data_IF_745285841092
#
_entry.id   IF_745285841092
#
_cell.length_a   1.000
_cell.length_b   1.000
_cell.length_c   1.000
_cell.angle_alpha   90.00
_cell.angle_beta   90.00
_cell.angle_gamma   90.00
#
_symmetry.space_group_name_H-M   'P 1'
#
loop_
_entity.id
_entity.type
_entity.pdbx_description
1 polymer ?
#
# COMPACT_ATOMS: atom_id res chain seq x y z
N UNK A 1 36.66 21.99 40.41
CA UNK A 1 36.43 21.78 41.61
C UNK A 1 35.09 21.82 42.13
N UNK A 2 35.02 20.90 42.92
CA UNK A 2 33.49 20.41 43.51
C UNK A 2 33.37 21.28 44.85
N UNK A 3 32.63 22.10 45.29
CA UNK A 3 31.55 22.32 46.49
C UNK A 3 29.97 22.46 45.95
N UNK A 4 29.44 22.16 46.54
CA UNK A 4 28.96 21.50 47.47
C UNK A 4 28.03 22.16 47.96
N UNK A 5 26.88 22.69 47.54
CA UNK A 5 25.78 23.01 47.97
C UNK A 5 24.48 22.28 48.13
N UNK A 6 24.77 21.26 49.46
CA UNK A 6 23.51 20.76 50.23
C UNK A 6 22.03 21.33 49.78
N UNK A 7 21.41 21.38 49.06
CA UNK A 7 20.11 22.25 49.32
C UNK A 7 19.44 21.15 50.41
N UNK A 8 19.48 21.86 51.49
CA UNK A 8 18.34 21.11 52.57
C UNK A 8 16.74 21.01 51.96
N UNK A 9 16.22 19.69 52.41
CA UNK A 9 14.79 20.34 51.88
C UNK A 9 13.51 21.18 52.91
N UNK A 10 13.88 21.81 52.29
CA UNK A 10 12.67 23.18 53.16
C UNK A 10 12.70 24.11 52.30
N UNK A 11 11.64 24.70 51.89
CA UNK A 11 10.25 25.12 52.83
C UNK A 11 9.07 24.69 51.80
N UNK A 12 8.80 23.37 51.84
CA UNK A 12 7.15 22.76 51.86
C UNK A 12 6.77 22.63 53.24
N UNK A 13 6.43 24.28 53.95
CA UNK A 13 6.37 24.10 55.31
C UNK A 13 5.72 22.59 56.17
N UNK A 14 6.04 21.96 57.22
CA UNK A 14 5.70 21.12 58.51
C UNK A 14 3.93 21.51 57.61
N UNK A 15 2.94 22.90 58.10
CA UNK A 15 2.01 23.72 57.23
C UNK A 15 1.27 22.85 56.28
N UNK A 16 2.11 22.44 55.19
CA UNK A 16 1.74 21.94 54.10
C UNK A 16 1.21 20.53 54.42
N UNK A 17 1.93 19.81 55.28
CA UNK A 17 1.76 18.42 54.98
C UNK A 17 0.72 18.23 56.38
N UNK A 18 0.62 19.24 57.28
CA UNK A 18 -0.79 19.06 57.72
C UNK A 18 -1.98 19.57 57.01
N UNK A 19 -1.79 20.54 56.36
CA UNK A 19 -3.40 20.75 55.26
C UNK A 19 -3.15 19.60 54.84
N UNK A 20 -2.69 19.17 54.18
CA UNK A 20 -2.55 17.77 53.58
C UNK A 20 -3.36 16.87 54.27
N UNK A 21 -2.99 16.67 55.37
CA UNK A 21 -3.23 15.02 56.39
C UNK A 21 -4.59 15.92 56.81
N UNK A 22 -5.02 17.18 56.98
CA UNK A 22 -6.21 17.88 57.87
C UNK A 22 -7.53 17.80 56.56
N UNK A 23 -6.88 18.39 55.64
CA UNK A 23 -8.25 18.23 54.41
C UNK A 23 -8.19 16.64 53.66
N UNK A 24 -7.56 16.07 54.01
CA UNK A 24 -7.74 14.33 53.34
C UNK A 24 -8.29 13.50 54.13
N UNK A 25 -7.57 13.53 55.33
CA UNK A 25 -8.22 12.15 56.34
C UNK A 25 -9.87 12.18 56.69
N UNK A 26 -10.08 13.48 56.76
CA UNK A 26 -11.55 13.29 56.82
C UNK A 26 -12.61 13.10 55.90
N UNK A 27 -12.03 12.13 54.94
CA UNK A 27 -12.63 12.04 53.26
C UNK A 27 -11.78 10.33 53.16
N UNK A 28 -10.73 10.32 53.23
CA UNK A 28 -9.71 8.82 53.01
C UNK A 28 -8.30 8.53 54.00
N UNK A 29 -8.14 7.61 54.46
CA UNK A 29 -6.71 6.96 54.75
C UNK A 29 -5.85 6.80 53.71
N UNK A 30 -6.38 6.19 52.89
CA UNK A 30 -5.46 5.59 51.56
C UNK A 30 -4.87 6.50 51.20
N UNK A 31 -5.61 7.57 50.54
CA UNK A 31 -5.08 9.07 49.95
C UNK A 31 -4.33 9.27 51.09
N UNK A 32 -4.04 9.68 52.34
CA UNK A 32 -3.82 10.45 52.99
C UNK A 32 -1.97 9.34 53.22
N UNK A 33 -2.25 8.12 52.97
CA UNK A 33 -0.53 7.26 52.78
C UNK A 33 -0.04 7.59 51.85
N UNK A 34 -1.03 7.70 50.65
CA UNK A 34 -0.70 8.04 49.43
C UNK A 34 0.43 8.98 49.19
N UNK A 35 -0.47 10.14 49.71
CA UNK A 35 0.50 11.76 49.50
C UNK A 35 1.43 11.51 50.58
N UNK A 36 1.36 11.07 51.85
CA UNK A 36 3.08 11.24 52.39
C UNK A 36 4.11 10.18 51.86
N UNK A 37 3.77 9.04 50.73
CA UNK A 37 4.84 8.27 50.09
C UNK A 37 4.93 9.23 49.24
N UNK A 38 4.51 10.04 48.27
CA UNK A 38 5.05 11.05 47.36
C UNK A 38 5.86 11.99 48.08
N UNK A 39 5.46 12.88 49.14
CA UNK A 39 5.75 13.42 49.68
C UNK A 39 7.50 13.38 50.67
N UNK A 40 7.08 12.04 51.19
CA UNK A 40 8.80 11.97 51.94
C UNK A 40 9.68 11.19 51.08
N UNK A 41 9.01 10.97 49.80
CA UNK A 41 9.85 10.12 48.27
C UNK A 41 10.18 8.58 49.17
N UNK A 42 9.57 8.11 49.59
CA UNK A 42 9.49 7.20 50.70
C UNK A 42 8.65 5.87 48.93
N UNK A 43 9.55 4.33 49.17
CA UNK A 43 9.08 3.61 48.23
C UNK A 43 7.94 2.76 49.04
N UNK A 44 6.95 2.87 48.30
CA UNK A 44 5.54 1.92 48.50
C UNK A 44 5.44 0.66 48.81
N UNK A 45 5.91 0.41 49.82
CA UNK A 45 5.96 -1.40 50.08
C UNK A 45 4.75 -1.46 51.32
N UNK A 46 4.01 -2.83 51.37
CA UNK A 46 3.58 -3.52 52.19
C UNK A 46 3.58 -3.18 53.40
N UNK A 47 5.11 -3.28 54.21
CA UNK A 47 5.53 -2.85 55.48
C UNK A 47 5.50 -1.30 55.44
N UNK A 48 5.94 -0.37 54.77
CA UNK A 48 5.76 1.07 55.03
C UNK A 48 4.02 1.31 55.04
N UNK A 49 3.32 0.93 54.66
CA UNK A 49 2.26 1.37 54.38
C UNK A 49 1.00 0.76 55.80
N UNK A 50 1.70 -0.46 56.19
CA UNK A 50 0.95 -0.79 57.74
C UNK A 50 1.19 0.27 59.09
N UNK A 51 2.80 0.72 58.65
CA UNK A 51 3.82 1.40 59.72
C UNK A 51 2.80 2.37 59.58
N UNK A 52 2.74 3.35 58.52
CA UNK A 52 2.38 4.80 57.95
C UNK A 52 0.72 4.66 58.71
N UNK A 53 -0.03 3.58 58.18
CA UNK A 53 -1.74 3.31 59.03
C UNK A 53 -1.57 3.39 59.89
N UNK A 54 -0.90 2.62 60.65
CA UNK A 54 -0.81 2.12 62.46
C UNK A 54 -0.65 3.36 62.86
N UNK A 55 0.18 4.11 62.77
CA UNK A 55 0.85 5.75 63.43
C UNK A 55 -0.80 6.12 63.08
N UNK A 56 -1.16 6.28 62.03
CA UNK A 56 -2.81 7.42 61.35
C UNK A 56 -3.52 6.93 62.70
N UNK A 57 -4.11 5.42 62.40
CA UNK A 57 -4.72 4.82 62.79
C UNK A 57 -5.14 5.40 64.72
N UNK A 58 -3.36 5.05 65.55
CA UNK A 58 -3.68 4.92 66.80
C UNK A 58 -3.86 6.86 66.92
N UNK A 59 -3.01 7.48 65.95
CA UNK A 59 -3.64 8.94 66.61
C UNK A 59 -4.99 9.32 66.28
N UNK A 60 -5.89 9.02 65.13
CA UNK A 60 -7.21 9.42 65.22
C UNK A 60 -7.82 8.35 65.99
N UNK A 61 -7.85 7.51 66.34
CA UNK A 61 -8.92 6.56 67.16
C UNK A 61 -8.64 7.35 68.53
N UNK A 62 -7.03 7.83 69.09
CA UNK A 62 -7.23 8.69 70.56
C UNK A 62 -7.57 10.03 70.61
N UNK A 63 -7.96 10.66 69.27
CA UNK A 63 -8.54 12.01 68.99
C UNK A 63 -10.09 12.40 68.81
N UNK A 64 -10.36 11.18 68.44
CA UNK A 64 -11.79 11.17 67.63
C UNK A 64 -12.74 11.70 68.78
N UNK A 65 -12.88 11.36 70.60
CA UNK A 65 -13.28 12.50 71.47
C UNK A 65 -13.16 13.54 71.54
N UNK A 66 -11.68 14.06 71.12
CA UNK A 66 -11.23 15.21 71.71
C UNK A 66 -11.23 16.56 70.07
N UNK A 67 -11.96 16.13 69.44
CA UNK A 67 -12.01 16.87 68.24
C UNK A 67 -12.69 17.90 67.85
N UNK A 68 -14.02 17.83 69.15
CA UNK A 68 -14.77 19.03 69.10
C UNK A 68 -14.43 19.82 70.22
N UNK A 69 -13.25 19.73 70.68
CA UNK A 69 -12.47 20.60 72.08
C UNK A 69 -11.27 21.35 70.75
N UNK A 70 -10.66 20.60 69.99
CA UNK A 70 -9.27 21.18 69.71
C UNK A 70 -9.83 22.15 68.53
N UNK A 71 -11.30 22.65 68.33
CA UNK A 71 -11.48 23.29 67.19
C UNK A 71 -11.11 25.14 67.65
N UNK A 72 -10.24 25.29 68.83
CA UNK A 72 -10.02 26.39 69.30
C UNK A 72 -8.46 26.53 69.76
N UNK A 73 -7.83 25.78 69.43
CA UNK A 73 -6.43 25.51 70.03
C UNK A 73 -5.28 26.63 68.82
N UNK A 74 -4.45 27.31 69.01
CA UNK A 74 -3.73 27.85 68.01
C UNK A 74 -2.56 26.92 66.87
N UNK A 75 -2.76 27.32 65.65
CA UNK A 75 -1.91 26.99 64.83
C UNK A 75 -0.53 25.94 65.63
N UNK A 76 -0.11 26.73 66.38
CA UNK A 76 1.27 26.37 66.57
C UNK A 76 1.47 25.23 67.73
N UNK A 77 0.18 24.80 68.52
CA UNK A 77 0.51 23.55 69.10
C UNK A 77 -0.60 22.28 68.74
N UNK A 78 -1.23 22.85 67.22
CA UNK A 78 -1.30 21.65 66.37
C UNK A 78 -0.04 21.01 65.58
N UNK A 79 0.60 22.58 65.03
CA UNK A 79 1.80 21.79 64.36
C UNK A 79 2.73 20.89 65.23
N UNK A 80 3.00 21.41 66.45
CA UNK A 80 3.76 20.48 67.55
C UNK A 80 3.39 19.21 67.54
N UNK A 81 1.70 18.92 67.89
CA UNK A 81 1.01 17.44 67.65
C UNK A 81 1.51 17.17 66.55
N UNK A 82 1.33 17.39 65.34
CA UNK A 82 1.32 16.74 63.86
C UNK A 82 3.37 16.48 63.91
N UNK A 83 3.77 16.91 63.88
CA UNK A 83 5.71 16.74 64.23
C UNK A 83 5.67 15.34 64.88
N UNK A 84 4.50 15.07 65.59
CA UNK A 84 4.95 13.83 66.67
C UNK A 84 4.48 12.37 65.78
N UNK A 85 3.59 12.70 64.71
CA UNK A 85 2.84 12.33 63.77
C UNK A 85 3.85 11.90 62.55
N UNK A 86 4.99 12.51 62.16
CA UNK A 86 5.99 12.90 61.22
C UNK A 86 6.77 11.32 61.73
N UNK A 87 6.81 10.50 60.51
CA UNK A 87 7.85 9.24 60.92
C UNK A 87 8.56 10.16 60.80
N UNK A 88 9.95 9.68 61.10
CA UNK A 88 11.39 9.73 60.60
C UNK A 88 12.20 9.31 59.49
N UNK A 89 12.83 10.44 58.71
CA UNK A 89 12.69 9.46 57.04
C UNK A 89 13.81 8.57 57.41
N UNK A 90 14.93 8.29 58.82
CA UNK A 90 15.72 7.10 59.03
C UNK A 90 14.61 6.05 59.16
N UNK A 91 13.67 6.05 59.70
CA UNK A 91 12.74 4.75 60.22
C UNK A 91 12.37 4.33 59.43
N UNK A 92 12.30 4.64 58.00
CA UNK A 92 11.60 4.50 56.53
C UNK A 92 12.69 4.37 55.35
N UNK A 93 12.81 2.96 54.65
CA UNK A 93 13.33 2.39 53.67
C UNK A 93 13.66 3.13 52.40
N UNK A 94 14.63 4.16 52.36
CA UNK A 94 14.75 4.94 51.07
C UNK A 94 14.85 4.08 50.02
N UNK A 95 14.33 5.01 48.62
CA UNK A 95 14.67 4.76 47.33
C UNK A 95 16.00 4.33 47.04
N UNK A 96 16.20 3.68 46.58
CA UNK A 96 17.92 3.33 45.90
C UNK A 96 17.89 4.50 44.62
N UNK A 97 18.48 5.50 44.40
CA UNK A 97 18.97 5.58 42.95
C UNK A 97 18.92 4.89 41.56
N UNK A 98 18.18 4.88 40.41
CA UNK A 98 18.14 3.99 39.54
C UNK A 98 18.87 4.21 38.78
N UNK A 99 20.09 2.99 38.64
CA UNK A 99 21.25 3.27 37.65
C UNK A 99 20.99 3.89 36.71
N UNK A 100 21.80 5.08 36.11
CA UNK A 100 22.26 5.57 35.44
C UNK A 100 21.84 5.08 34.03
N UNK A 101 20.71 4.87 33.32
CA UNK A 101 20.01 4.19 32.32
C UNK A 101 21.53 4.54 31.20
N UNK A 102 22.32 3.52 30.66
CA UNK A 102 22.99 3.59 29.48
C UNK A 102 22.41 4.10 28.31
N UNK A 103 22.77 5.48 27.95
CA UNK A 103 22.03 6.03 26.91
C UNK A 103 22.25 5.22 25.40
N UNK A 104 21.64 4.29 25.01
CA UNK A 104 21.83 3.90 23.64
C UNK A 104 22.39 4.63 22.50
N UNK A 105 23.37 4.38 21.72
CA UNK A 105 24.24 4.71 20.69
C UNK A 105 22.80 5.20 19.96
N UNK A 106 22.95 6.36 18.93
CA UNK A 106 21.62 6.72 18.50
C UNK A 106 21.18 5.67 16.89
N UNK A 107 22.61 4.98 16.24
CA UNK A 107 22.47 3.71 15.81
C UNK A 107 21.25 2.91 15.69
N UNK A 108 21.37 2.59 17.23
CA UNK A 108 20.38 1.04 18.06
C UNK A 108 19.34 1.87 18.60
N UNK A 109 18.70 2.71 18.41
CA UNK A 109 17.31 3.32 18.98
C UNK A 109 16.56 3.29 17.98
N UNK A 110 14.62 2.45 18.02
CA UNK A 110 13.72 2.40 17.72
C UNK A 110 13.71 3.45 16.56
N UNK A 111 12.77 4.22 15.78
CA UNK A 111 12.33 5.12 14.93
C UNK A 111 12.10 6.57 15.63
N UNK A 112 10.80 5.54 16.65
CA UNK A 112 10.21 6.86 17.73
C UNK A 112 11.19 7.27 18.86
N UNK A 113 11.89 7.10 18.89
CA UNK A 113 12.98 7.45 20.12
C UNK A 113 13.84 7.94 18.61
N UNK A 114 14.38 7.98 17.98
CA UNK A 114 14.90 8.61 17.09
C UNK A 114 14.44 9.91 16.87
N UNK A 115 13.26 10.02 16.76
CA UNK A 115 12.26 11.29 16.29
C UNK A 115 12.40 11.99 17.84
N UNK A 116 12.17 11.91 18.73
CA UNK A 116 12.24 11.88 19.61
C UNK A 116 13.36 12.57 20.13
N UNK A 117 14.98 12.00 19.70
CA UNK A 117 15.77 12.60 19.70
C UNK A 117 16.19 13.80 18.77
N UNK A 118 15.76 13.85 17.78
CA UNK A 118 15.92 14.80 16.53
C UNK A 118 15.25 16.08 16.87
N UNK A 119 14.18 16.31 17.79
CA UNK A 119 13.07 17.12 17.56
C UNK A 119 13.27 18.75 17.63
N UNK A 120 14.57 18.67 18.76
CA UNK A 120 15.10 19.71 18.85
C UNK A 120 15.83 20.59 17.89
N UNK A 121 16.56 19.63 17.09
CA UNK A 121 17.35 20.09 15.99
C UNK A 121 16.41 20.12 15.01
N UNK A 122 15.49 19.65 14.61
CA UNK A 122 14.51 19.77 13.81
C UNK A 122 13.85 21.03 13.93
N UNK A 123 13.32 21.93 15.14
CA UNK A 123 12.91 22.84 14.93
C UNK A 123 13.99 24.08 14.76
N UNK A 124 15.31 23.81 15.46
CA UNK A 124 16.46 24.74 14.97
C UNK A 124 16.67 25.12 13.47
N UNK A 125 16.69 23.40 12.59
CA UNK A 125 16.73 23.85 11.23
C UNK A 125 15.29 24.37 10.30
N UNK A 126 14.31 23.99 11.18
CA UNK A 126 13.00 24.65 10.69
C UNK A 126 12.70 26.38 10.71
N UNK A 127 13.29 26.79 12.19
CA UNK A 127 13.73 28.18 12.15
C UNK A 127 14.84 28.97 11.31
N UNK A 128 16.18 28.31 11.18
CA UNK A 128 16.75 28.46 10.32
C UNK A 128 16.31 28.64 8.41
N UNK A 129 15.72 27.90 8.23
CA UNK A 129 14.88 27.70 7.19
C UNK A 129 14.66 29.07 6.96
N UNK A 130 13.51 29.01 7.90
CA UNK A 130 12.73 30.33 7.44
C UNK A 130 13.05 31.73 7.67
N UNK A 131 14.28 31.96 8.66
CA UNK A 131 15.06 33.30 9.07
C UNK A 131 15.64 33.36 7.64
N UNK A 132 16.33 32.34 6.58
CA UNK A 132 17.26 32.63 5.11
C UNK A 132 16.45 32.36 3.98
N UNK A 133 15.24 32.58 4.20
CA UNK A 133 13.97 31.92 3.52
C UNK A 133 14.75 30.46 2.35
N UNK A 134 15.02 29.90 2.51
CA UNK A 134 15.06 28.54 1.96
C UNK A 134 14.62 27.10 2.64
N UNK A 135 14.67 26.25 2.02
CA UNK A 135 13.86 25.04 2.61
C UNK A 135 14.91 24.19 3.18
N UNK A 136 14.47 23.63 4.56
CA UNK A 136 14.63 22.52 5.16
C UNK A 136 16.09 21.82 3.91
N UNK A 137 15.13 21.12 3.10
CA UNK A 137 15.95 20.32 1.99
C UNK A 137 17.34 20.69 1.67
N UNK A 138 17.65 22.66 1.18
CA UNK A 138 18.21 23.27 0.92
C UNK A 138 19.41 23.05 2.20
N UNK A 139 18.75 23.65 3.20
CA UNK A 139 19.64 23.47 4.75
C UNK A 139 20.43 22.37 5.30
N UNK A 140 20.06 20.73 4.69
CA UNK A 140 20.68 20.04 5.17
C UNK A 140 21.16 19.21 3.52
N UNK A 141 20.99 20.35 2.35
CA UNK A 141 22.10 19.80 1.12
C UNK A 141 23.15 20.55 1.52
N UNK A 142 22.94 22.00 1.68
CA UNK A 142 24.65 22.84 1.89
C UNK A 142 25.32 22.03 3.12
N UNK A 143 24.78 21.70 4.52
CA UNK A 143 25.34 21.03 5.42
C UNK A 143 25.88 19.82 4.86
N UNK A 144 25.71 18.76 4.23
CA UNK A 144 25.83 17.59 3.60
C UNK A 144 27.47 17.83 2.74
N UNK A 145 27.14 18.95 1.69
CA UNK A 145 27.94 19.56 0.49
C UNK A 145 29.65 20.04 1.67
N UNK A 146 29.49 20.98 2.36
CA UNK A 146 30.48 21.71 3.02
C UNK A 146 31.04 20.50 4.51
N UNK A 147 30.31 19.77 5.04
CA UNK A 147 30.87 18.15 5.46
C UNK A 147 31.90 17.43 5.03
N UNK A 148 31.51 17.33 3.49
CA UNK A 148 31.72 16.04 2.54
C UNK A 148 32.60 16.17 1.29
N UNK A 149 32.97 18.02 1.28
CA UNK A 149 33.63 18.34 0.16
C UNK A 149 35.25 17.52 0.05
N UNK A 150 35.74 17.74 1.07
CA UNK A 150 37.29 17.34 1.05
C UNK A 150 37.27 15.65 1.62
N UNK A 151 36.40 14.92 1.91
CA UNK A 151 36.84 13.78 2.28
C UNK A 151 35.93 12.71 1.73
N UNK A 152 34.66 13.29 1.49
CA UNK A 152 33.87 12.56 0.26
C UNK A 152 32.92 13.12 -0.88
N UNK A 153 33.88 13.55 -1.90
CA UNK A 153 33.29 14.29 -3.15
C UNK A 153 31.92 13.20 -3.59
N UNK A 154 31.70 12.37 -3.44
CA UNK A 154 30.31 11.74 -3.91
C UNK A 154 29.46 11.84 -3.08
N UNK A 155 29.56 12.04 -1.91
CA UNK A 155 28.73 12.49 -0.71
C UNK A 155 28.34 14.38 -0.67
N UNK A 156 29.60 14.87 -1.17
CA UNK A 156 29.77 16.19 -1.27
C UNK A 156 28.53 16.53 -2.66
N UNK A 157 28.50 15.61 -3.48
CA UNK A 157 27.59 16.07 -4.59
C UNK A 157 26.23 15.70 -4.28
N UNK A 158 25.91 14.98 -3.38
CA UNK A 158 24.19 14.65 -3.29
C UNK A 158 23.91 15.52 -2.40
N UNK A 159 24.98 16.37 -1.27
CA UNK A 159 24.21 17.69 -1.08
C UNK A 159 23.92 18.65 -1.66
N UNK A 160 25.18 18.68 -2.48
CA UNK A 160 25.12 19.93 -3.71
C UNK A 160 23.78 20.12 -4.37
N UNK A 161 22.95 18.88 -4.70
CA UNK A 161 21.78 18.94 -5.56
C UNK A 161 20.73 19.76 -4.81
N UNK A 162 20.22 18.99 -3.18
CA UNK A 162 19.16 19.77 -3.23
C UNK A 162 19.41 21.45 -2.64
N UNK A 163 20.83 21.40 -2.04
CA UNK A 163 21.24 23.11 -1.90
C UNK A 163 20.90 23.74 -3.20
N UNK A 164 21.34 23.57 -4.59
CA UNK A 164 21.47 24.63 -5.40
C UNK A 164 20.17 24.22 -6.51
N UNK A 165 19.37 23.52 -6.39
CA UNK A 165 18.42 23.59 -6.96
C UNK A 165 16.81 23.08 -6.34
N UNK A 166 16.60 23.44 -5.31
CA UNK A 166 15.37 23.19 -4.35
C UNK A 166 14.66 22.19 -4.55
N UNK A 167 15.41 21.37 -4.94
CA UNK A 167 14.84 19.89 -5.36
C UNK A 167 15.34 18.66 -4.37
N UNK A 168 14.72 18.04 -4.13
CA UNK A 168 15.80 16.30 -4.49
C UNK A 168 14.57 15.84 -5.29
N UNK A 169 15.29 16.15 -6.38
CA UNK A 169 15.46 15.45 -7.78
C UNK A 169 15.51 13.85 -7.56
N UNK A 170 14.51 13.21 -7.32
CA UNK A 170 14.22 11.91 -7.75
C UNK A 170 15.19 11.41 -9.00
N UNK A 171 16.52 11.64 -8.93
CA UNK A 171 16.96 11.21 -10.41
C UNK A 171 16.64 10.00 -10.70
N UNK A 172 15.98 9.18 -10.02
CA UNK A 172 15.60 7.84 -10.09
C UNK A 172 14.50 8.05 -11.19
N UNK A 173 14.97 6.92 -11.98
CA UNK A 173 14.04 6.14 -13.58
C UNK A 173 12.47 5.99 -12.67
N UNK A 174 11.45 6.84 -13.21
CA UNK A 174 10.35 6.70 -12.55
C UNK A 174 9.80 5.82 -13.89
N UNK A 175 9.05 4.90 -13.51
CA UNK A 175 8.27 4.16 -14.25
C UNK A 175 6.88 4.35 -14.37
N UNK A 176 6.60 4.31 -15.64
CA UNK A 176 5.29 5.08 -16.09
C UNK A 176 4.30 3.72 -15.65
N UNK A 177 2.81 3.88 -15.78
CA UNK A 177 1.72 3.00 -15.90
C UNK A 177 1.68 1.62 -16.91
N UNK A 178 2.53 2.07 -18.41
CA UNK A 178 2.64 0.60 -19.34
C UNK A 178 3.80 0.60 -18.53
N UNK A 179 4.78 0.93 -18.58
CA UNK A 179 6.45 0.00 -17.88
C UNK A 179 6.25 -0.62 -17.06
N UNK A 180 5.31 -0.24 -15.75
CA UNK A 180 5.62 -1.04 -14.36
C UNK A 180 4.54 -2.50 -15.18
N UNK A 181 3.44 -2.10 -15.98
CA UNK A 181 2.47 -3.33 -16.17
C UNK A 181 2.77 -4.23 -17.24
N UNK A 182 4.30 -3.88 -17.94
CA UNK A 182 4.64 -4.96 -18.85
C UNK A 182 5.75 -5.53 -18.13
N UNK A 183 6.64 -4.87 -17.06
CA UNK A 183 7.22 -5.36 -16.50
C UNK A 183 6.03 -6.88 -15.78
N UNK A 184 5.41 -6.04 -14.98
CA UNK A 184 4.69 -7.09 -14.18
C UNK A 184 3.96 -8.26 -15.20
N UNK A 185 3.76 -8.30 -16.73
CA UNK A 185 2.74 -9.21 -17.26
C UNK A 185 4.43 -9.83 -18.10
N UNK A 186 5.14 -9.52 -18.61
CA UNK A 186 6.18 -9.97 -19.67
C UNK A 186 7.04 -11.13 -18.13
N UNK A 187 7.41 -10.81 -17.22
CA UNK A 187 7.87 -11.54 -16.32
C UNK A 187 7.15 -12.17 -15.43
N UNK A 188 5.79 -12.33 -15.95
CA UNK A 188 4.63 -13.23 -14.95
C UNK A 188 5.03 -12.67 -13.66
N UNK A 189 4.83 -12.09 -12.62
CA UNK A 189 5.31 -11.55 -11.21
C UNK A 189 3.87 -11.43 -10.72
N UNK A 190 3.51 -12.25 -9.67
CA UNK A 190 2.21 -11.87 -8.99
C UNK A 190 2.65 -11.10 -8.11
N UNK A 191 1.49 -10.46 -7.82
CA UNK A 191 1.28 -9.03 -6.93
C UNK A 191 2.46 -8.97 -5.64
N UNK A 192 2.39 -10.07 -4.97
CA UNK A 192 3.39 -9.69 -3.68
C UNK A 192 5.34 -9.66 -4.27
N UNK A 193 5.13 -10.26 -5.49
CA UNK A 193 6.58 -10.11 -6.04
C UNK A 193 6.71 -8.11 -6.20
N UNK A 194 5.39 -7.97 -7.03
CA UNK A 194 5.83 -6.82 -7.25
C UNK A 194 5.83 -5.89 -6.27
N UNK A 195 5.14 -6.12 -5.24
CA UNK A 195 5.31 -5.34 -4.19
C UNK A 195 6.88 -5.47 -3.58
N UNK A 196 7.00 -6.68 -3.22
CA UNK A 196 8.86 -6.74 -3.06
C UNK A 196 9.46 -6.18 -3.64
N UNK A 197 9.20 -6.15 -5.41
CA UNK A 197 10.25 -5.59 -6.11
C UNK A 197 10.35 -4.20 -5.96
N UNK A 198 9.08 -3.34 -5.89
CA UNK A 198 9.11 -2.22 -5.37
C UNK A 198 9.98 -1.82 -4.62
N UNK A 199 9.95 -2.26 -3.31
CA UNK A 199 10.90 -2.13 -2.16
C UNK A 199 12.14 -2.51 -1.88
N UNK A 200 12.04 -3.53 -3.03
CA UNK A 200 13.96 -3.90 -3.33
C UNK A 200 14.75 -2.65 -4.16
N UNK A 201 13.76 -2.27 -5.28
CA UNK A 201 14.14 -1.43 -6.40
C UNK A 201 14.21 -0.11 -6.33
N UNK A 202 13.79 0.51 -4.90
CA UNK A 202 13.33 1.98 -4.80
C UNK A 202 14.58 2.80 -4.90
N UNK A 203 15.86 2.26 -3.89
CA UNK A 203 16.89 3.28 -4.59
C UNK A 203 16.90 3.01 -5.80
N UNK A 204 16.92 2.80 -6.72
CA UNK A 204 17.41 3.02 -7.82
C UNK A 204 15.92 3.87 -9.18
N UNK A 205 15.26 2.77 -8.92
CA UNK A 205 13.55 3.31 -10.29
C UNK A 205 12.65 2.91 -8.99
N UNK A 206 11.90 3.89 -9.40
CA UNK A 206 10.33 4.10 -9.04
C UNK A 206 9.38 3.50 -9.76
N UNK A 207 8.94 2.25 -8.82
CA UNK A 207 7.79 1.39 -9.72
C UNK A 207 6.49 2.14 -9.13
N UNK A 208 5.57 2.58 -9.87
CA UNK A 208 4.19 3.39 -9.39
C UNK A 208 3.51 2.47 -8.59
N UNK A 209 2.79 3.10 -8.00
CA UNK A 209 1.57 2.40 -6.60
C UNK A 209 0.84 1.52 -7.55
N UNK A 210 0.45 0.16 -7.06
CA UNK A 210 -0.42 -0.69 -7.17
C UNK A 210 -1.89 0.12 -7.69
N UNK A 211 -2.17 0.75 -6.73
CA UNK A 211 -3.82 1.48 -7.18
C UNK A 211 -4.03 1.70 -8.39
N UNK A 212 -3.13 2.71 -8.28
CA UNK A 212 -2.87 3.30 -9.63
C UNK A 212 -2.96 2.39 -11.11
N UNK A 213 -1.91 1.75 -10.86
CA UNK A 213 -1.90 0.76 -11.86
C UNK A 213 -3.08 -0.39 -11.80
N UNK A 214 -4.08 -0.62 -11.16
CA UNK A 214 -5.09 -1.13 -10.90
C UNK A 214 -6.00 -0.63 -11.75
N UNK A 215 -6.38 0.47 -11.11
CA UNK A 215 -7.36 1.60 -12.14
C UNK A 215 -6.93 1.71 -13.69
N UNK A 216 -5.84 1.67 -13.80
CA UNK A 216 -5.35 1.91 -15.39
C UNK A 216 -5.41 0.41 -15.96
N UNK A 217 -5.28 -0.31 -15.34
CA UNK A 217 -5.73 -1.83 -15.69
C UNK A 217 -6.94 -1.95 -15.93
N UNK A 218 -7.65 -1.60 -15.37
CA UNK A 218 -9.31 -1.54 -15.67
C UNK A 218 -10.04 -0.95 -17.09
N UNK A 219 -8.83 -0.21 -17.96
CA UNK A 219 -9.22 0.67 -18.80
C UNK A 219 -8.64 -0.17 -19.80
N UNK A 220 -8.01 -0.99 -19.87
CA UNK A 220 -7.36 -1.75 -20.64
C UNK A 220 -7.76 -3.54 -20.78
N UNK A 221 -8.89 -3.64 -20.10
CA UNK A 221 -9.98 -4.76 -19.91
C UNK A 221 -11.34 -4.46 -20.55
N UNK A 222 -11.54 -5.70 -21.46
CA UNK A 222 -13.28 -5.45 -21.99
C UNK A 222 -14.28 -6.10 -20.94
N UNK A 223 -15.20 -5.45 -20.75
CA UNK A 223 -15.89 -5.84 -20.23
C UNK A 223 -16.35 -7.51 -20.06
N UNK A 224 -16.16 -8.31 -19.35
CA UNK A 224 -16.39 -9.36 -18.99
C UNK A 224 -17.61 -9.41 -17.91
N UNK A 225 -18.73 -10.52 -18.48
CA UNK A 225 -20.07 -10.97 -17.65
C UNK A 225 -19.96 -12.10 -18.00
N UNK A 226 -20.32 -13.06 -16.49
CA UNK A 226 -20.37 -14.32 -16.62
C UNK A 226 -21.67 -14.29 -17.59
N UNK A 227 -21.56 -15.57 -18.80
CA UNK A 227 -22.58 -15.87 -19.58
C UNK A 227 -23.71 -15.87 -18.85
N UNK A 228 -24.90 -15.55 -18.84
CA UNK A 228 -25.95 -16.01 -18.24
C UNK A 228 -26.13 -16.49 -16.74
N UNK A 229 -25.55 -16.04 -16.01
CA UNK A 229 -24.86 -16.50 -14.67
C UNK A 229 -24.24 -18.18 -14.98
N UNK A 230 -24.08 -18.37 -15.52
CA UNK A 230 -22.91 -19.41 -15.69
C UNK A 230 -21.76 -19.17 -15.42
N UNK A 231 -21.30 -19.74 -13.98
CA UNK A 231 -19.80 -18.98 -13.61
C UNK A 231 -18.31 -20.24 -14.28
N UNK A 232 -18.92 -21.19 -15.33
CA UNK A 232 -18.28 -21.55 -15.84
C UNK A 232 -17.79 -21.20 -17.43
N UNK A 233 -18.45 -20.23 -17.80
CA UNK A 233 -18.68 -19.77 -19.37
C UNK A 233 -18.04 -18.16 -18.77
N UNK A 234 -17.20 -17.55 -19.16
CA UNK A 234 -16.93 -16.38 -19.24
C UNK A 234 -16.71 -15.95 -21.33
N UNK A 235 -17.49 -14.76 -21.68
CA UNK A 235 -17.39 -14.14 -22.33
C UNK A 235 -17.60 -12.85 -22.98
N UNK A 236 -16.71 -12.38 -23.66
CA UNK A 236 -16.04 -11.22 -23.89
C UNK A 236 -17.14 -10.55 -24.91
N UNK A 237 -17.78 -9.14 -24.86
CA UNK A 237 -18.06 -8.67 -26.35
C UNK A 237 -16.79 -8.36 -27.20
N UNK A 238 -17.45 -8.88 -28.37
CA UNK A 238 -16.33 -9.23 -29.15
C UNK A 238 -15.48 -7.56 -30.01
N UNK A 239 -17.06 -7.01 -30.10
CA UNK A 239 -16.87 -5.44 -30.47
C UNK A 239 -16.19 -4.68 -29.60
N UNK A 240 -16.15 -4.80 -28.34
CA UNK A 240 -15.64 -3.93 -27.38
C UNK A 240 -13.91 -4.54 -26.79
N UNK A 241 -13.59 -5.42 -27.60
CA UNK A 241 -12.28 -6.22 -27.06
C UNK A 241 -11.28 -5.45 -28.82
N UNK A 242 -12.76 -5.22 -30.09
CA UNK A 242 -11.74 -5.39 -31.22
C UNK A 242 -11.27 -3.45 -30.96
N UNK A 243 -12.50 -2.73 -30.27
CA UNK A 243 -12.46 -1.35 -30.40
C UNK A 243 -11.04 -1.07 -29.21
N UNK A 244 -11.19 -1.76 -28.48
CA UNK A 244 -10.06 -1.43 -27.10
C UNK A 244 -8.48 -2.09 -27.63
N UNK A 245 -8.46 -3.06 -28.91
CA UNK A 245 -7.30 -3.36 -29.79
C UNK A 245 -6.76 -2.05 -30.37
N UNK A 246 -7.55 -1.73 -31.66
CA UNK A 246 -7.46 -0.57 -32.46
C UNK A 246 -7.19 0.59 -31.41
N UNK A 247 -7.54 1.05 -30.17
CA UNK A 247 -7.47 2.14 -29.76
C UNK A 247 -5.71 2.18 -29.36
N UNK A 248 -5.56 0.92 -28.72
CA UNK A 248 -4.11 0.68 -28.39
C UNK A 248 -2.82 0.38 -29.43
N UNK A 249 -3.11 -0.03 -30.45
CA UNK A 249 -2.55 0.02 -31.67
C UNK A 249 -2.51 1.52 -32.44
N UNK A 250 -3.60 2.44 -32.42
CA UNK A 250 -3.58 3.93 -32.60
C UNK A 250 -2.62 4.30 -31.66
N UNK A 251 -2.83 4.45 -30.35
CA UNK A 251 -2.06 4.88 -29.42
C UNK A 251 -0.37 4.57 -29.54
N UNK A 252 -0.26 3.58 -29.86
CA UNK A 252 1.32 2.83 -30.24
C UNK A 252 1.70 3.54 -31.56
N UNK A 253 0.91 3.45 -32.63
CA UNK A 253 1.41 4.17 -33.55
C UNK A 253 1.93 5.83 -33.45
N UNK A 254 0.68 6.72 -33.03
CA UNK A 254 0.84 8.30 -32.12
C UNK A 254 2.37 8.14 -31.68
N UNK A 255 2.57 7.39 -30.49
CA UNK A 255 3.85 7.24 -29.70
C UNK A 255 5.44 7.17 -30.88
N UNK A 256 5.08 6.12 -31.76
CA UNK A 256 5.85 6.22 -32.91
C UNK A 256 6.16 7.34 -33.73
N UNK A 257 5.10 8.49 -33.35
CA UNK A 257 5.18 9.55 -34.67
C UNK A 257 4.90 9.25 -36.22
N UNK A 258 3.90 8.30 -35.79
CA UNK A 258 3.11 7.49 -37.49
C UNK A 258 1.75 8.51 -37.43
N UNK A 259 1.26 8.81 -38.78
CA UNK A 259 0.18 9.40 -38.69
C UNK A 259 -1.15 8.37 -39.03
N UNK A 260 -2.03 8.47 -38.70
CA UNK A 260 -2.80 7.34 -38.52
C UNK A 260 -4.32 7.68 -39.25
N UNK A 261 -4.45 7.71 -40.47
CA UNK A 261 -5.52 7.75 -41.18
C UNK A 261 -7.16 7.83 -40.69
N UNK A 262 -8.15 8.35 -40.87
CA UNK A 262 -9.11 8.13 -39.89
C UNK A 262 -10.03 6.81 -40.84
N UNK A 263 -9.92 6.57 -41.51
CA UNK A 263 -10.32 5.53 -42.60
C UNK A 263 -9.66 4.56 -42.37
N UNK A 264 -9.75 3.14 -42.29
CA UNK A 264 -9.15 1.79 -41.79
C UNK A 264 -10.00 0.64 -42.33
N UNK A 265 -8.96 -0.42 -42.49
CA UNK A 265 -9.17 -1.61 -42.67
C UNK A 265 -8.61 -2.18 -41.87
N UNK A 266 -9.42 -2.74 -40.54
CA UNK A 266 -8.95 -3.86 -39.87
C UNK A 266 -8.90 -5.09 -39.95
N UNK A 267 -8.16 -6.24 -39.95
CA UNK A 267 -7.98 -7.26 -40.21
C UNK A 267 -7.49 -8.48 -39.36
N UNK A 268 -8.45 -9.27 -39.22
CA UNK A 268 -8.08 -9.97 -38.45
C UNK A 268 -8.00 -11.74 -38.17
N UNK A 269 -7.22 -12.30 -38.05
CA UNK A 269 -7.44 -14.25 -37.55
C UNK A 269 -8.33 -14.56 -36.53
N UNK A 270 -9.56 -15.33 -36.61
CA UNK A 270 -10.23 -15.90 -35.75
C UNK A 270 -9.98 -17.38 -35.53
N UNK A 271 -10.58 -18.00 -34.53
CA UNK A 271 -10.32 -19.20 -33.78
C UNK A 271 -10.45 -19.81 -32.90
N UNK A 272 -10.57 -20.80 -32.14
CA UNK A 272 -10.98 -21.26 -31.52
C UNK A 272 -10.37 -22.86 -30.85
N UNK A 273 -9.97 -23.47 -29.57
CA UNK A 273 -9.22 -24.37 -29.11
C UNK A 273 -9.48 -24.93 -27.76
N UNK A 274 -9.15 -26.45 -28.12
CA UNK A 274 -9.64 -27.34 -26.51
C UNK A 274 -8.13 -27.43 -25.92
N UNK A 275 -8.09 -27.42 -24.88
CA UNK A 275 -7.04 -27.67 -23.78
C UNK A 275 -7.69 -28.56 -22.69
N UNK A 276 -7.18 -29.68 -22.74
CA UNK A 276 -7.49 -30.94 -21.51
C UNK A 276 -6.49 -30.89 -20.28
N UNK A 277 -6.78 -31.74 -19.78
CA UNK A 277 -5.85 -32.15 -18.47
C UNK A 277 -5.37 -30.89 -17.53
N UNK A 278 -6.88 -29.85 -17.10
CA UNK A 278 -6.45 -28.85 -16.57
C UNK A 278 -7.30 -29.32 -14.77
N UNK A 279 -6.33 -28.72 -13.90
CA UNK A 279 -6.28 -28.97 -12.49
C UNK A 279 -7.99 -28.91 -12.10
N UNK A 280 -8.54 -29.64 -11.31
CA UNK A 280 -9.87 -29.31 -11.03
C UNK A 280 -9.88 -28.61 -9.26
N UNK A 281 -10.57 -27.55 -9.52
CA UNK A 281 -10.22 -26.79 -7.99
C UNK A 281 -11.17 -27.06 -7.16
N UNK A 282 -10.93 -28.09 -5.94
CA UNK A 282 -11.84 -28.12 -4.57
C UNK A 282 -12.24 -27.12 -3.73
N UNK A 283 -13.56 -25.95 -4.75
CA UNK A 283 -14.38 -25.33 -4.52
C UNK A 283 -15.95 -26.20 -3.76
N UNK A 284 -15.90 -25.46 -2.17
CA UNK A 284 -17.37 -26.08 -1.81
C UNK A 284 -18.50 -25.40 -2.48
N UNK A 285 -18.67 -24.37 -3.23
CA UNK A 285 -19.68 -23.85 -3.78
C UNK A 285 -19.99 -23.37 -5.08
N UNK A 286 -18.94 -24.43 -5.93
CA UNK A 286 -18.64 -24.21 -7.17
C UNK A 286 -17.74 -24.93 -7.52
N UNK A 287 -18.18 -26.63 -7.81
CA UNK A 287 -17.24 -27.59 -7.93
C UNK A 287 -16.96 -27.75 -9.79
N UNK A 288 -16.39 -27.10 -10.28
CA UNK A 288 -15.70 -27.54 -11.18
C UNK A 288 -15.71 -28.98 -11.65
N UNK A 289 -16.56 -29.62 -13.03
CA UNK A 289 -16.91 -30.50 -13.31
C UNK A 289 -16.01 -31.60 -13.99
N UNK A 290 -15.05 -30.08 -15.20
CA UNK A 290 -14.53 -30.24 -16.19
C UNK A 290 -12.99 -30.10 -15.99
N UNK A 291 -12.39 -31.14 -16.84
CA UNK A 291 -11.00 -30.85 -16.79
C UNK A 291 -10.53 -30.27 -18.25
N UNK A 292 -11.42 -29.62 -18.80
CA UNK A 292 -11.42 -29.35 -20.32
C UNK A 292 -12.05 -27.78 -20.18
N UNK A 293 -10.69 -26.98 -20.49
CA UNK A 293 -10.79 -25.43 -21.32
C UNK A 293 -11.40 -25.38 -22.95
N UNK A 294 -12.21 -24.79 -23.07
CA UNK A 294 -12.38 -24.55 -24.76
C UNK A 294 -12.19 -23.14 -24.48
N UNK A 295 -11.39 -22.64 -25.72
CA UNK A 295 -11.23 -20.98 -25.59
C UNK A 295 -11.50 -20.52 -27.05
N UNK A 296 -12.13 -19.44 -27.11
CA UNK A 296 -12.32 -18.54 -28.74
C UNK A 296 -11.57 -17.21 -28.40
N UNK A 297 -10.89 -17.06 -29.94
CA UNK A 297 -9.75 -16.00 -29.47
C UNK A 297 -9.58 -15.25 -30.62
N UNK A 298 -9.31 -14.06 -31.45
CA UNK A 298 -8.57 -13.73 -32.28
C UNK A 298 -7.16 -12.60 -31.90
N UNK A 299 -7.02 -13.06 -33.47
CA UNK A 299 -5.31 -12.12 -33.52
C UNK A 299 -5.55 -11.02 -34.48
N UNK A 300 -5.05 -10.11 -34.20
CA UNK A 300 -5.05 -9.22 -35.22
C UNK A 300 -3.69 -9.09 -35.92
N UNK A 301 -4.26 -8.95 -37.37
CA UNK A 301 -3.29 -9.20 -38.43
C UNK A 301 -2.87 -8.10 -39.23
N UNK A 302 -3.64 -6.74 -39.00
CA UNK A 302 -3.09 -5.31 -39.72
C UNK A 302 -3.89 -4.61 -39.89
N UNK A 303 -3.61 -3.18 -39.89
CA UNK A 303 -4.59 -2.01 -40.00
C UNK A 303 -3.89 -1.37 -41.13
N UNK A 304 -4.60 -0.80 -41.97
CA UNK A 304 -4.16 -0.34 -43.22
C UNK A 304 -5.72 0.68 -43.45
N UNK A 305 -4.85 1.72 -44.42
CA UNK A 305 -5.27 2.75 -44.74
C UNK A 305 -6.73 2.66 -45.78
N UNK A 306 -7.56 3.75 -46.52
CA UNK A 306 -8.04 3.11 -47.48
C UNK A 306 -7.69 3.66 -48.60
N UNK A 307 -5.65 3.76 -48.85
CA UNK A 307 -5.69 3.36 -50.44
C UNK A 307 -4.98 2.02 -50.45
N UNK A 308 -5.05 1.31 -49.31
CA UNK A 308 -4.73 0.00 -49.05
C UNK A 308 -3.22 -0.37 -48.69
N UNK A 309 -2.76 1.01 -47.74
CA UNK A 309 -1.39 0.89 -47.38
C UNK A 309 -0.99 0.43 -45.91
N UNK A 310 0.12 -0.24 -45.36
CA UNK A 310 -0.23 -1.12 -44.60
C UNK A 310 0.27 -0.29 -43.27
N UNK A 311 -0.59 0.59 -42.34
CA UNK A 311 -0.12 1.40 -41.17
C UNK A 311 0.44 1.00 -40.21
N UNK A 312 -0.14 -0.65 -40.20
CA UNK A 312 0.24 -1.52 -38.99
C UNK A 312 0.44 -2.77 -39.45
N UNK A 313 1.23 -3.96 -39.08
CA UNK A 313 1.07 -5.40 -39.08
C UNK A 313 1.89 -6.24 -38.27
N UNK A 314 0.91 -6.92 -37.63
CA UNK A 314 1.84 -8.02 -36.86
C UNK A 314 3.02 -8.77 -37.51
N UNK A 315 4.21 -8.72 -36.67
CA UNK A 315 5.10 -9.26 -37.21
C UNK A 315 5.04 -10.96 -36.35
N UNK A 316 4.38 -11.07 -35.58
CA UNK A 316 4.20 -12.08 -35.14
C UNK A 316 2.63 -12.90 -34.78
N UNK A 317 2.05 -13.38 -35.97
CA UNK A 317 0.76 -13.25 -35.74
C UNK A 317 0.26 -15.07 -35.13
N UNK A 318 1.62 -15.57 -35.01
CA UNK A 318 1.23 -17.09 -34.39
C UNK A 318 2.12 -17.06 -32.57
N UNK A 319 2.02 -15.85 -32.42
CA UNK A 319 2.49 -15.50 -30.85
C UNK A 319 1.28 -15.82 -29.89
N UNK A 320 1.31 -16.61 -28.89
CA UNK A 320 0.38 -16.35 -28.04
C UNK A 320 0.20 -15.00 -27.00
N UNK A 321 1.34 -14.40 -27.37
CA UNK A 321 1.16 -12.87 -26.48
C UNK A 321 0.28 -11.77 -27.68
N UNK A 322 0.14 -12.14 -29.07
CA UNK A 322 -0.78 -11.32 -29.66
C UNK A 322 -2.37 -11.93 -29.91
N UNK A 323 -2.56 -13.16 -28.99
CA UNK A 323 -4.16 -13.49 -28.99
C UNK A 323 -4.86 -13.10 -28.23
N UNK A 324 -6.09 -12.57 -28.65
CA UNK A 324 -6.99 -12.08 -27.83
C UNK A 324 -8.46 -13.00 -27.17
N UNK A 325 -8.26 -12.75 -26.03
CA UNK A 325 -9.51 -13.86 -25.76
C UNK A 325 -10.73 -13.24 -25.73
N UNK A 326 -12.18 -14.13 -26.67
CA UNK A 326 -13.48 -13.90 -26.52
C UNK A 326 -14.06 -14.64 -25.69
N UNK A 327 -13.44 -15.82 -25.90
CA UNK A 327 -14.58 -17.26 -25.01
C UNK A 327 -13.35 -17.77 -23.89
N UNK A 328 -14.00 -18.15 -22.82
CA UNK A 328 -13.39 -19.72 -22.27
C UNK A 328 -14.61 -20.07 -21.41
N UNK A 329 -14.30 -21.20 -21.51
CA UNK A 329 -15.38 -22.45 -21.31
C UNK A 329 -14.88 -23.34 -20.37
N UNK A 330 -15.61 -24.12 -19.46
CA UNK A 330 -14.63 -24.70 -19.13
C UNK A 330 -15.80 -26.27 -19.00
N UNK A 331 -15.51 -26.42 -20.67
CA UNK A 331 -16.08 -27.67 -21.13
C UNK A 331 -15.54 -28.00 -22.21
N UNK A 332 -15.67 -29.52 -22.63
CA UNK A 332 -14.91 -30.35 -23.76
C UNK A 332 -15.10 -29.72 -24.89
N UNK A 333 -14.32 -30.32 -25.57
CA UNK A 333 -14.89 -29.75 -27.20
C UNK A 333 -16.23 -30.81 -27.35
N UNK A 334 -16.75 -30.69 -28.17
CA UNK A 334 -18.20 -31.51 -28.88
C UNK A 334 -18.80 -30.53 -29.65
N UNK A 335 -19.55 -31.44 -30.84
CA UNK A 335 -20.41 -30.61 -31.77
C UNK A 335 -21.45 -29.56 -31.12
N UNK A 336 -22.05 -30.15 -30.07
CA UNK A 336 -23.32 -28.94 -29.31
C UNK A 336 -22.50 -27.63 -28.69
N UNK A 337 -20.96 -27.56 -28.13
CA UNK A 337 -20.47 -26.30 -27.61
C UNK A 337 -19.86 -25.53 -29.31
N UNK A 338 -19.22 -26.44 -30.28
CA UNK A 338 -19.17 -25.33 -31.65
C UNK A 338 -20.73 -24.88 -31.64
N UNK A 339 -21.77 -25.95 -32.06
CA UNK A 339 -22.68 -24.95 -32.12
C UNK A 339 -23.20 -24.08 -31.29
N UNK A 340 -23.25 -23.96 -30.31
CA UNK A 340 -23.45 -22.92 -29.23
C UNK A 340 -22.21 -21.88 -29.13
N UNK A 341 -21.06 -21.74 -29.66
CA UNK A 341 -20.16 -20.51 -29.80
C UNK A 341 -20.48 -19.39 -31.39
N UNK A 342 -20.51 -20.37 -32.29
CA UNK A 342 -21.01 -20.51 -33.35
C UNK A 342 -22.33 -19.73 -33.59
N UNK A 343 -23.10 -20.31 -32.71
CA UNK A 343 -24.51 -19.49 -32.44
C UNK A 343 -24.49 -17.74 -31.73
N UNK A 344 -23.66 -17.34 -30.89
CA UNK A 344 -22.68 -16.97 -29.90
C UNK A 344 -22.86 -15.61 -30.89
N UNK A 345 -21.05 -16.04 -31.49
CA UNK A 345 -20.56 -14.72 -32.04
C UNK A 345 -20.82 -14.62 -33.65
N UNK A 346 -21.10 -15.79 -34.30
CA UNK A 346 -21.19 -15.66 -35.75
C UNK A 346 -22.09 -14.43 -36.48
N UNK A 347 -23.58 -14.08 -35.59
CA UNK A 347 -24.33 -13.26 -36.21
C UNK A 347 -23.51 -11.78 -35.69
N UNK A 348 -22.70 -12.06 -34.41
CA UNK A 348 -21.91 -10.74 -34.67
C UNK A 348 -20.49 -10.44 -35.46
N UNK A 349 -20.13 -11.63 -35.70
CA UNK A 349 -18.88 -11.60 -36.87
C UNK A 349 -19.78 -11.24 -38.15
N UNK A 350 -20.42 -11.42 -38.41
CA UNK A 350 -21.24 -10.85 -40.00
C UNK A 350 -21.73 -9.67 -39.62
N UNK A 351 -22.39 -9.22 -39.00
CA UNK A 351 -22.77 -7.85 -38.25
C UNK A 351 -21.46 -6.86 -38.48
N UNK A 352 -20.60 -7.24 -37.77
CA UNK A 352 -18.76 -6.07 -38.11
C UNK A 352 -18.35 -6.75 -39.16
N UNK A 353 -18.57 -7.31 -40.28
CA UNK A 353 -17.71 -7.57 -41.52
C UNK A 353 -18.78 -6.71 -41.98
N UNK A 354 -19.82 -6.07 -42.31
CA UNK A 354 -20.56 -5.31 -42.77
C UNK A 354 -20.88 -4.51 -42.50
N UNK A 355 -21.17 -3.84 -41.36
CA UNK A 355 -21.26 -2.31 -40.99
C UNK A 355 -20.25 -1.56 -40.89
N UNK A 356 -19.11 -2.61 -40.55
CA UNK A 356 -17.74 -2.09 -39.60
C UNK A 356 -17.91 -1.64 -38.69
N UNK A 357 -16.96 -0.67 -37.62
CA UNK A 357 -17.30 0.06 -36.49
C UNK A 357 -16.85 1.48 -36.24
N UNK A 358 -17.03 2.17 -35.41
CA UNK A 358 -16.45 3.41 -34.86
C UNK A 358 -15.82 3.62 -33.99
N UNK A 359 -14.35 4.26 -33.63
CA UNK A 359 -13.63 4.08 -32.54
C UNK A 359 -13.34 5.46 -32.60
N UNK A 360 -13.56 5.99 -31.68
CA UNK A 360 -12.88 7.49 -30.89
C UNK A 360 -12.31 7.23 -30.13
N UNK A 361 -10.79 8.01 -30.62
CA UNK A 361 -9.36 8.12 -29.84
C UNK A 361 -8.92 9.43 -29.38
N UNK A 362 -8.94 10.06 -28.44
CA UNK A 362 -8.62 11.56 -28.57
C UNK A 362 -9.54 12.15 -28.99
N UNK A 363 -10.46 12.66 -29.16
CA UNK A 363 -11.74 13.33 -29.69
C UNK A 363 -11.60 13.31 -31.50
N UNK A 364 -11.04 12.02 -31.85
CA UNK A 364 -10.56 11.67 -33.35
C UNK A 364 -11.85 10.59 -33.40
N UNK A 365 -12.61 10.63 -34.20
CA UNK A 365 -13.63 9.18 -34.66
C UNK A 365 -12.94 8.86 -36.15
N UNK A 366 -13.05 7.37 -35.89
CA UNK A 366 -12.04 6.36 -36.67
C UNK A 366 -12.95 5.43 -37.30
N UNK A 367 -13.70 5.36 -38.96
CA UNK A 367 -14.34 4.57 -39.42
C UNK A 367 -13.97 3.41 -39.59
N UNK A 368 -13.86 2.28 -39.16
CA UNK A 368 -13.47 0.86 -39.51
C UNK A 368 -13.94 -0.13 -40.33
N UNK A 369 -13.60 -0.32 -41.07
CA UNK A 369 -13.90 -1.93 -41.78
C UNK A 369 -13.29 -2.74 -41.02
N UNK A 370 -13.98 -4.00 -41.03
CA UNK A 370 -13.83 -5.07 -40.10
C UNK A 370 -13.27 -6.45 -41.36
N UNK A 371 -12.33 -6.88 -41.32
CA UNK A 371 -12.02 -8.14 -41.90
C UNK A 371 -11.85 -9.15 -40.96
N UNK A 372 -12.73 -10.19 -40.79
CA UNK A 372 -12.56 -11.13 -40.26
C UNK A 372 -12.23 -12.72 -40.76
N UNK A 373 -10.48 -13.42 -41.02
CA UNK A 373 -10.23 -14.99 -41.40
C UNK A 373 -10.71 -15.87 -40.31
N UNK A 374 -11.39 -16.86 -40.33
CA UNK A 374 -11.55 -17.93 -39.69
C UNK A 374 -10.10 -19.38 -39.67
N UNK A 375 -9.39 -18.86 -39.75
CA UNK A 375 -7.74 -19.49 -39.99
C UNK A 375 -7.56 -20.50 -38.82
N UNK A 376 -7.84 -20.20 -37.60
CA UNK A 376 -6.99 -20.47 -36.56
C UNK A 376 -8.21 -21.57 -35.62
N UNK A 377 -8.33 -22.93 -36.66
CA UNK A 377 -8.84 -24.07 -36.54
C UNK A 377 -8.07 -25.17 -37.25
N UNK A 378 -8.01 -25.77 -35.75
CA UNK A 378 -7.28 -27.17 -36.37
C UNK A 378 -8.18 -28.45 -37.30
N UNK A 379 -7.20 -29.25 -37.80
CA UNK A 379 -8.00 -30.06 -38.49
C UNK A 379 -9.25 -30.44 -38.12
N UNK A 380 -9.06 -31.25 -37.05
CA UNK A 380 -9.94 -32.29 -36.33
C UNK A 380 -11.59 -31.42 -35.95
N UNK A 381 -11.25 -29.53 -35.64
CA UNK A 381 -12.11 -29.03 -35.07
C UNK A 381 -13.33 -28.65 -37.08
N UNK A 382 -12.26 -28.26 -37.98
CA UNK A 382 -12.63 -27.81 -39.16
C UNK A 382 -13.79 -29.34 -39.49
N UNK A 383 -13.32 -30.49 -39.50
CA UNK A 383 -13.82 -31.88 -40.00
C UNK A 383 -15.25 -31.73 -39.04
N UNK A 384 -15.59 -31.03 -37.53
CA UNK A 384 -16.32 -31.72 -36.74
C UNK A 384 -17.63 -30.54 -37.01
N UNK A 385 -17.25 -28.60 -37.69
CA UNK A 385 -17.93 -28.06 -37.83
C UNK A 385 -18.74 -28.05 -39.36
N UNK A 386 -17.78 -28.54 -40.26
CA UNK A 386 -18.28 -29.18 -41.75
C UNK A 386 -19.02 -30.52 -41.94
N UNK A 387 -19.25 -31.20 -40.55
CA UNK A 387 -19.93 -32.34 -40.61
C UNK A 387 -19.30 -33.57 -41.17
N UNK A 388 -18.30 -33.22 -42.01
CA UNK A 388 -17.26 -34.44 -42.94
C UNK A 388 -16.24 -35.18 -41.61
N UNK A 389 -16.89 -36.02 -41.43
CA UNK A 389 -16.38 -36.81 -40.22
C UNK A 389 -14.82 -37.90 -41.53
N UNK A 390 -14.11 -37.44 -41.25
CA UNK A 390 -12.99 -38.25 -42.46
C UNK A 390 -12.54 -38.15 -43.62
N UNK A 391 -13.03 -37.00 -44.37
CA UNK A 391 -12.55 -36.79 -45.65
C UNK A 391 -11.33 -35.63 -45.78
N UNK A 392 -10.26 -36.18 -44.97
CA UNK A 392 -9.14 -35.17 -45.45
C UNK A 392 -8.94 -34.52 -46.31
N UNK A 393 -9.39 -34.98 -47.95
CA UNK A 393 -8.91 -34.72 -48.95
C UNK A 393 -9.91 -33.59 -49.70
N UNK A 394 -10.95 -33.41 -49.02
CA UNK A 394 -11.87 -32.30 -49.79
C UNK A 394 -12.13 -30.79 -48.87
N UNK A 395 -10.86 -30.21 -47.87
CA UNK A 395 -10.66 -29.41 -47.54
C UNK A 395 -9.76 -28.76 -47.96
N UNK A 396 -9.13 -28.37 -49.27
CA UNK A 396 -8.52 -27.36 -50.00
C UNK A 396 -9.30 -26.23 -50.33
N UNK A 397 -8.89 -25.42 -49.88
CA UNK A 397 -8.91 -23.84 -50.39
C UNK A 397 -8.72 -24.05 -51.58
N UNK A 398 -9.88 -23.66 -52.42
CA UNK A 398 -9.92 -23.01 -54.03
C UNK A 398 -9.20 -21.91 -54.22
N UNK A 399 -8.43 -21.59 -54.53
CA UNK A 399 -7.39 -20.17 -54.84
C UNK A 399 -8.55 -19.08 -55.04
#
# INVERSE_FOLDING_TARGET
>A
MNYGIEAEPSDLLLNDLYKLYYYTCNKDVDLTVTAIYEYLDVERCEENTIEISTVLDVHTAKNKNRFDACRRLSNQRRETEFQNIVLRKSELKQRQNPPKRTTRDFSSVGTKQKKRKLTDLNNELDDFARDNSISVNQVLGFLIQQRNDRDNKKLAEIGKQPYETGDLQDTKKQLDYDETLAMKSHLELSRNQVDFLKGFLHPYIKISNREYVRNYWNDLLPAIAPWRNNTEMLIADRETVIIITIKRLIEMLRKQNTSVPTKLEYREKTGHDGAGNMSIYKSKDTPMQNTNIFSKMFVPLSLKDSTGEVVWRNESPNSSRRCRPLGLIAEKESTKLLWFVNGVFEPGEKSLMQNGIKVEYNNVEYEVKIVIESSMKDLNLRTTESGLRGADCLLRPTD
#
